data_IF_111068965043
#
_entry.id   IF_111068965043
#
_cell.length_a   1.000
_cell.length_b   1.000
_cell.length_c   1.000
_cell.angle_alpha   90.00
_cell.angle_beta   90.00
_cell.angle_gamma   90.00
#
_symmetry.space_group_name_H-M   'P 1'
#
loop_
_entity.id
_entity.type
_entity.pdbx_description
1 polymer ?
#
# COMPACT_ATOMS: atom_id res chain seq x y z
N UNK A 1 -17.95 54.23 4.67
CA UNK A 1 -17.62 53.17 4.09
C UNK A 1 -16.38 52.90 4.18
N UNK A 2 -16.56 51.44 5.16
CA UNK A 2 -15.57 51.25 5.76
C UNK A 2 -14.48 50.28 4.45
N UNK A 3 -12.90 50.60 4.51
CA UNK A 3 -11.88 50.24 3.94
C UNK A 3 -12.20 48.67 3.68
N UNK A 4 -12.35 47.51 2.96
CA UNK A 4 -12.13 46.23 2.62
C UNK A 4 -10.96 45.88 2.62
N UNK A 5 -10.45 45.04 3.60
CA UNK A 5 -9.36 44.34 3.78
C UNK A 5 -9.28 43.22 2.96
N UNK A 6 -8.74 42.81 2.14
CA UNK A 6 -8.75 41.52 1.48
C UNK A 6 -7.86 40.14 2.76
N UNK A 7 -8.60 39.01 2.64
CA UNK A 7 -8.12 38.08 3.90
C UNK A 7 -6.44 37.71 3.32
N UNK A 8 -5.40 38.19 3.62
CA UNK A 8 -4.75 37.47 3.72
C UNK A 8 -4.52 35.72 3.64
N UNK A 9 -4.51 35.32 2.17
CA UNK A 9 -4.11 33.95 1.68
C UNK A 9 -2.95 34.08 1.87
N UNK A 10 -2.26 33.39 3.20
CA UNK A 10 -1.42 32.99 3.25
C UNK A 10 -1.66 31.05 2.77
N UNK A 11 -1.29 30.84 1.78
CA UNK A 11 -1.06 29.26 1.56
C UNK A 11 -0.35 29.13 2.53
N UNK A 12 -0.87 28.35 3.79
CA UNK A 12 -0.22 28.38 4.71
C UNK A 12 0.88 26.47 4.11
N UNK A 13 1.43 26.19 3.46
CA UNK A 13 2.15 25.21 2.77
C UNK A 13 2.29 24.42 4.42
N UNK A 14 1.59 23.74 4.91
CA UNK A 14 2.29 22.75 5.88
C UNK A 14 3.19 21.93 5.16
N UNK A 15 4.28 22.11 4.61
CA UNK A 15 5.04 21.08 4.73
C UNK A 15 5.07 19.54 5.43
N UNK A 16 4.97 18.66 4.77
CA UNK A 16 4.73 17.31 5.17
C UNK A 16 6.10 17.16 6.12
N UNK A 17 5.95 17.51 7.53
CA UNK A 17 7.24 17.41 8.62
C UNK A 17 7.57 16.18 8.81
N UNK A 18 8.34 15.89 7.76
CA UNK A 18 9.05 14.87 7.77
C UNK A 18 10.29 14.52 8.73
N UNK A 19 10.02 14.64 10.09
CA UNK A 19 11.20 14.56 11.16
C UNK A 19 10.14 14.96 12.37
N UNK A 20 9.02 15.02 12.91
CA UNK A 20 8.67 15.19 14.10
C UNK A 20 8.88 13.64 15.25
N UNK A 21 9.40 13.98 16.35
CA UNK A 21 10.18 12.52 16.69
C UNK A 21 8.87 11.66 17.23
N UNK A 22 9.19 10.34 16.57
CA UNK A 22 8.49 9.38 17.05
C UNK A 22 7.90 8.41 15.40
N UNK A 23 8.58 9.01 14.32
CA UNK A 23 7.97 8.12 13.21
C UNK A 23 9.43 7.19 12.80
N UNK A 24 9.36 6.10 13.48
CA UNK A 24 9.95 5.21 13.74
C UNK A 24 9.38 4.25 12.73
N UNK A 25 10.08 4.28 11.68
CA UNK A 25 9.64 2.78 10.34
C UNK A 25 11.08 1.90 10.18
N UNK A 26 10.45 0.75 10.76
CA UNK A 26 11.60 -1.00 10.28
C UNK A 26 11.20 -1.75 9.52
N UNK A 27 12.31 -1.80 8.76
CA UNK A 27 12.14 -2.76 7.62
C UNK A 27 12.93 -4.33 7.47
N UNK A 28 12.53 -5.22 7.23
CA UNK A 28 12.50 -6.41 7.29
C UNK A 28 12.70 -7.55 6.09
N UNK A 29 13.61 -8.48 5.41
CA UNK A 29 13.22 -9.12 4.52
C UNK A 29 14.46 -9.98 4.67
N UNK A 30 13.58 -11.18 4.02
CA UNK A 30 14.21 -12.74 3.45
C UNK A 30 13.98 -13.28 2.19
N UNK A 31 15.46 -14.01 1.58
CA UNK A 31 15.11 -13.84 0.78
C UNK A 31 15.63 -15.56 0.24
N UNK A 32 15.52 -16.10 -0.63
CA UNK A 32 15.59 -17.92 -0.79
C UNK A 32 15.04 -18.22 -2.11
N UNK A 33 16.75 -18.79 -2.59
CA UNK A 33 16.84 -19.26 -4.39
C UNK A 33 17.30 -20.44 -3.93
N UNK A 34 16.72 -21.51 -5.03
CA UNK A 34 17.41 -22.66 -5.53
C UNK A 34 16.78 -23.32 -6.46
N UNK A 35 17.34 -23.83 -7.85
CA UNK A 35 17.38 -24.73 -8.92
C UNK A 35 15.89 -23.95 -9.18
N UNK A 36 16.03 -22.85 -10.29
CA UNK A 36 15.03 -22.06 -10.84
C UNK A 36 13.89 -21.69 -9.66
N UNK A 37 13.81 -21.97 -8.35
CA UNK A 37 13.00 -21.53 -7.47
C UNK A 37 13.19 -19.88 -6.77
N UNK A 38 12.73 -19.13 -6.65
CA UNK A 38 12.91 -18.04 -5.63
C UNK A 38 11.26 -18.06 -5.15
N UNK A 39 12.19 -17.35 -3.47
CA UNK A 39 10.98 -16.34 -2.98
C UNK A 39 11.96 -15.63 -1.66
N UNK A 40 10.93 -14.78 -1.62
CA UNK A 40 11.33 -13.44 -0.31
C UNK A 40 9.82 -13.26 0.50
N UNK A 41 10.15 -13.07 1.59
CA UNK A 41 9.58 -12.49 2.73
C UNK A 41 9.84 -10.52 3.41
N UNK A 42 9.22 -9.67 2.70
CA UNK A 42 9.43 -8.54 2.99
C UNK A 42 8.48 -7.59 4.01
N UNK A 43 8.87 -7.23 5.18
CA UNK A 43 7.89 -6.71 6.14
C UNK A 43 8.56 -5.41 5.96
N UNK A 44 7.43 -4.65 6.77
CA UNK A 44 7.52 -2.79 6.90
C UNK A 44 6.43 -3.20 8.69
N UNK A 45 6.88 -2.03 9.42
CA UNK A 45 6.36 -1.41 10.59
C UNK A 45 6.75 -0.34 10.38
N UNK A 46 5.28 0.55 10.61
CA UNK A 46 5.55 2.18 11.16
C UNK A 46 4.22 2.22 12.84
N UNK A 47 5.50 3.11 13.43
CA UNK A 47 4.27 3.29 15.03
C UNK A 47 3.61 4.31 14.37
N UNK A 48 3.89 5.86 13.88
CA UNK A 48 3.33 5.92 13.29
C UNK A 48 2.70 6.63 12.08
N UNK A 49 1.66 6.64 11.19
CA UNK A 49 1.70 7.05 9.69
C UNK A 49 0.58 8.03 10.55
N UNK A 50 1.00 9.42 10.34
CA UNK A 50 0.74 10.81 10.20
C UNK A 50 0.20 10.69 8.60
N UNK A 51 -0.49 10.65 8.29
CA UNK A 51 -1.34 10.47 6.76
C UNK A 51 -2.82 10.09 7.08
N UNK A 52 -3.50 11.18 6.52
CA UNK A 52 -5.00 12.20 6.93
C UNK A 52 -5.56 10.82 6.43
N UNK A 53 -6.96 10.86 6.52
CA UNK A 53 -7.70 9.91 6.50
C UNK A 53 -7.70 8.81 4.74
N UNK A 54 -7.19 9.68 3.91
CA UNK A 54 -7.25 9.65 2.48
C UNK A 54 -5.94 8.12 2.17
N UNK A 55 -4.85 8.40 3.60
CA UNK A 55 -3.93 7.32 3.17
C UNK A 55 -3.71 6.29 2.81
N UNK A 56 -4.48 5.29 3.38
CA UNK A 56 -5.07 4.03 3.00
C UNK A 56 -5.69 4.02 1.17
N UNK A 57 -6.32 4.70 0.93
CA UNK A 57 -6.84 5.19 -0.28
C UNK A 57 -5.93 6.09 -1.21
N UNK A 58 -4.96 6.75 -0.79
CA UNK A 58 -4.12 7.51 -1.29
C UNK A 58 -2.77 6.15 -1.89
N UNK A 59 -2.46 5.19 -0.70
CA UNK A 59 -1.32 4.52 -0.91
C UNK A 59 -2.24 3.07 -1.89
N UNK A 60 -3.39 2.46 -1.85
CA UNK A 60 -4.03 1.68 -3.07
C UNK A 60 -4.54 2.18 -4.08
N UNK A 61 -4.83 3.18 -4.50
CA UNK A 61 -5.27 4.11 -5.44
C UNK A 61 -4.65 5.01 -6.32
N UNK A 62 -3.76 5.49 -5.61
CA UNK A 62 -3.00 6.36 -6.47
C UNK A 62 -3.44 8.11 -6.82
N UNK A 63 -4.20 8.73 -6.31
CA UNK A 63 -4.93 10.10 -6.27
C UNK A 63 -4.17 11.11 -5.40
N UNK A 64 -3.58 11.85 -5.69
CA UNK A 64 -2.80 12.87 -5.05
C UNK A 64 -3.88 14.48 -4.93
N UNK A 65 -4.54 13.67 -3.74
CA UNK A 65 -4.96 15.27 -3.40
C UNK A 65 -4.76 15.68 -1.44
N UNK A 66 -4.55 16.22 -1.58
CA UNK A 66 -4.29 17.39 -0.47
C UNK A 66 -5.26 17.84 0.27
N UNK A 67 -6.59 17.16 0.89
CA UNK A 67 -7.59 17.33 1.35
C UNK A 67 -8.05 17.21 2.82
N UNK A 68 -7.12 15.83 3.12
CA UNK A 68 -7.21 15.76 4.75
C UNK A 68 -7.43 16.43 6.10
N UNK A 69 -7.96 17.32 6.24
CA UNK A 69 -7.34 18.27 7.38
C UNK A 69 -9.10 18.23 8.09
N UNK A 70 -8.86 16.71 9.09
CA UNK A 70 -9.52 16.39 10.52
C UNK A 70 -9.36 15.11 10.45
N UNK A 71 -8.43 14.55 9.90
CA UNK A 71 -8.63 12.93 10.22
C UNK A 71 -8.20 12.50 11.44
N UNK A 72 -8.24 10.97 12.06
CA UNK A 72 -7.38 10.02 12.92
C UNK A 72 -6.50 9.82 12.45
N UNK A 73 -4.94 10.05 13.23
CA UNK A 73 -4.01 9.41 12.65
C UNK A 73 -3.81 8.17 12.54
N UNK A 74 -3.21 7.44 11.60
CA UNK A 74 -3.24 5.85 11.77
C UNK A 74 -1.42 5.65 12.19
N UNK A 75 -2.22 4.51 13.02
CA UNK A 75 -1.41 4.07 13.80
C UNK A 75 -0.64 2.51 13.69
N UNK A 76 0.46 1.85 14.10
CA UNK A 76 0.98 0.74 13.96
C UNK A 76 1.04 0.01 12.78
N UNK A 77 1.29 0.81 11.79
CA UNK A 77 1.12 0.36 10.57
C UNK A 77 1.95 -1.06 9.82
N UNK A 78 1.42 -1.92 9.72
CA UNK A 78 2.16 -2.85 9.26
C UNK A 78 1.76 -3.37 7.83
N UNK A 79 2.83 -3.91 7.00
CA UNK A 79 3.13 -4.41 5.61
C UNK A 79 3.51 -5.61 5.15
N UNK A 80 3.08 -6.65 5.18
CA UNK A 80 3.37 -8.12 4.66
C UNK A 80 3.49 -8.96 3.40
N UNK A 81 4.75 -8.67 2.59
CA UNK A 81 4.62 -9.17 1.50
C UNK A 81 5.24 -10.36 1.39
N UNK A 82 4.93 -11.79 0.68
CA UNK A 82 5.43 -12.51 0.16
C UNK A 82 5.25 -13.01 -1.50
N UNK A 83 6.24 -13.08 -1.74
CA UNK A 83 6.43 -13.17 -3.10
C UNK A 83 7.11 -14.69 -3.36
N UNK A 84 6.80 -15.50 -4.68
CA UNK A 84 7.33 -16.77 -4.68
C UNK A 84 7.17 -17.00 -6.32
N UNK A 85 7.93 -17.88 -6.89
CA UNK A 85 8.25 -17.93 -8.39
C UNK A 85 9.34 -19.29 -8.53
N UNK A 86 8.51 -19.15 -10.05
CA UNK A 86 10.30 -20.56 -10.63
C UNK A 86 10.35 -19.94 -12.02
N UNK A 87 11.79 -19.82 -12.08
CA UNK A 87 12.30 -19.12 -13.53
C UNK A 87 13.63 -20.41 -13.78
N UNK A 88 13.45 -20.53 -14.65
CA UNK A 88 14.42 -21.55 -16.04
C UNK A 88 13.88 -21.86 -16.82
N UNK A 89 14.66 -22.56 -17.78
CA UNK A 89 14.25 -23.00 -19.17
C UNK A 89 13.38 -22.29 -20.00
N UNK A 90 13.51 -20.80 -20.00
CA UNK A 90 12.27 -19.80 -20.31
C UNK A 90 10.95 -19.74 -20.26
N UNK A 91 10.46 -20.66 -18.82
CA UNK A 91 9.48 -20.24 -18.43
C UNK A 91 9.84 -19.23 -16.78
N UNK A 92 8.93 -18.41 -16.37
CA UNK A 92 8.43 -17.41 -15.61
C UNK A 92 7.61 -17.40 -14.87
N UNK A 93 7.28 -18.01 -13.68
CA UNK A 93 6.01 -17.96 -12.78
C UNK A 93 6.44 -17.53 -12.04
N UNK A 94 5.35 -16.12 -11.03
CA UNK A 94 5.82 -15.55 -9.59
C UNK A 94 3.92 -15.48 -8.96
N UNK A 95 4.15 -15.37 -7.71
CA UNK A 95 2.96 -15.33 -7.13
C UNK A 95 3.44 -13.81 -6.36
N UNK A 96 2.55 -13.20 -5.93
CA UNK A 96 2.69 -12.22 -4.54
C UNK A 96 1.55 -12.29 -3.54
N UNK A 97 1.30 -12.05 -2.29
CA UNK A 97 0.01 -11.79 -1.66
C UNK A 97 0.71 -10.72 -0.52
N UNK A 98 0.70 -9.72 -0.78
CA UNK A 98 0.28 -8.83 0.16
C UNK A 98 -0.76 -8.30 1.34
N UNK A 99 -0.17 -8.49 2.61
CA UNK A 99 -1.52 -7.90 3.92
C UNK A 99 -0.87 -6.72 4.28
N UNK A 100 -1.50 -5.68 4.48
CA UNK A 100 -1.50 -4.32 4.82
C UNK A 100 -2.71 -3.81 6.32
N UNK A 101 -1.85 -3.76 7.49
CA UNK A 101 -2.65 -3.73 8.62
C UNK A 101 -2.24 -2.79 9.37
N UNK A 102 -3.32 -2.10 9.98
CA UNK A 102 -3.39 -0.21 10.46
C UNK A 102 -4.04 -0.27 11.74
N UNK A 103 -4.33 0.64 12.60
CA UNK A 103 -4.94 0.88 13.85
C UNK A 103 -5.16 2.50 13.47
N UNK A 104 -6.58 3.11 13.87
CA UNK A 104 -6.79 4.60 14.28
C UNK A 104 -6.64 4.54 15.31
N UNK A 105 -6.37 6.23 15.50
CA UNK A 105 -5.84 6.89 16.21
C UNK A 105 -6.87 7.20 17.32
N UNK A 106 -7.94 6.66 17.57
CA UNK A 106 -8.85 6.54 18.03
C UNK A 106 -9.02 6.06 19.07
N UNK A 107 -9.91 6.40 20.42
CA UNK A 107 -9.93 5.74 21.61
C UNK A 107 -10.21 3.98 21.71
N UNK A 108 -10.87 3.88 20.19
CA UNK A 108 -11.31 2.16 20.05
C UNK A 108 -10.45 1.38 20.06
N UNK A 109 -9.05 2.36 19.27
CA UNK A 109 -7.98 1.36 18.30
C UNK A 109 -8.64 0.35 17.26
N UNK A 110 -9.61 1.01 16.29
CA UNK A 110 -9.88 0.47 15.82
C UNK A 110 -8.99 -0.03 14.39
N UNK A 111 -9.48 -0.85 13.54
CA UNK A 111 -8.22 -2.33 12.93
C UNK A 111 -8.59 -1.56 11.18
N UNK A 112 -8.12 -1.43 10.49
CA UNK A 112 -7.78 -0.98 9.55
C UNK A 112 -6.85 -2.84 8.38
N UNK A 113 -7.82 -3.34 7.58
CA UNK A 113 -6.99 -4.06 6.88
C UNK A 113 -7.50 -4.24 5.20
N UNK A 114 -6.41 -4.27 4.19
CA UNK A 114 -6.58 -4.73 2.77
C UNK A 114 -5.54 -5.88 2.31
N UNK A 115 -5.82 -6.85 1.85
CA UNK A 115 -5.19 -7.92 1.10
C UNK A 115 -5.23 -8.08 -0.12
N UNK A 116 -4.32 -8.22 -1.10
CA UNK A 116 -3.77 -8.23 -1.82
C UNK A 116 -3.24 -9.59 -2.78
N UNK A 117 -3.57 -10.25 -3.82
CA UNK A 117 -2.83 -11.66 -4.49
C UNK A 117 -2.51 -10.68 -6.07
N UNK A 118 -1.45 -11.15 -6.45
CA UNK A 118 -1.07 -11.20 -7.60
C UNK A 118 -0.24 -11.93 -8.44
N UNK A 119 -0.74 -12.72 -9.25
CA UNK A 119 -0.01 -13.85 -10.45
C UNK A 119 0.35 -13.18 -11.75
N UNK A 120 1.37 -13.93 -12.11
CA UNK A 120 2.08 -13.75 -13.65
C UNK A 120 2.77 -14.91 -13.68
N UNK A 121 2.90 -14.67 -15.01
CA UNK A 121 3.05 -16.17 -16.02
C UNK A 121 3.49 -15.67 -17.17
N UNK A 122 5.04 -15.85 -17.74
CA UNK A 122 5.59 -15.96 -18.92
C UNK A 122 6.21 -17.21 -19.00
N UNK A 123 6.27 -17.05 -21.00
CA UNK A 123 7.87 -18.26 -21.47
C UNK A 123 7.82 -17.28 -23.37
N UNK A 124 9.35 -18.11 -22.95
CA UNK A 124 10.17 -17.10 -24.00
C UNK A 124 10.28 -18.60 -25.28
N UNK A 125 9.69 -17.72 -25.95
CA UNK A 125 9.81 -18.30 -26.97
C UNK A 125 10.82 -17.62 -28.39
N UNK A 126 12.10 -18.47 -28.30
CA UNK A 126 13.00 -17.71 -28.98
C UNK A 126 13.68 -15.89 -28.38
N UNK A 127 12.90 -15.22 -29.70
CA UNK A 127 12.70 -13.63 -29.51
C UNK A 127 11.56 -13.39 -29.03
N UNK A 128 10.70 -13.94 -28.82
CA UNK A 128 9.35 -13.32 -27.88
C UNK A 128 9.12 -14.20 -26.96
N UNK A 129 8.23 -12.97 -26.15
CA UNK A 129 8.36 -13.54 -24.26
C UNK A 129 6.83 -12.69 -24.49
N UNK A 130 5.64 -13.77 -24.90
CA UNK A 130 4.42 -13.56 -23.75
C UNK A 130 4.44 -13.27 -22.63
N UNK A 131 3.19 -12.86 -22.03
CA UNK A 131 3.04 -12.49 -20.10
C UNK A 131 1.19 -12.09 -19.84
N UNK A 132 1.11 -13.23 -18.79
CA UNK A 132 0.01 -13.23 -18.49
C UNK A 132 0.45 -12.31 -17.12
N UNK A 133 -0.58 -11.13 -16.88
CA UNK A 133 -0.61 -10.76 -15.38
C UNK A 133 -2.14 -10.76 -14.81
N UNK A 134 -2.54 -11.28 -13.38
CA UNK A 134 -3.44 -11.40 -13.08
C UNK A 134 -3.42 -10.56 -11.41
N UNK A 135 -4.31 -9.76 -10.89
CA UNK A 135 -4.19 -9.27 -9.45
C UNK A 135 -5.72 -9.38 -8.72
N UNK A 136 -5.85 -9.60 -7.66
CA UNK A 136 -7.21 -9.34 -7.39
C UNK A 136 -7.20 -8.30 -5.81
N UNK A 137 -7.37 -7.36 -5.56
CA UNK A 137 -7.81 -6.48 -4.39
C UNK A 137 -8.85 -7.20 -3.64
N UNK A 138 -8.45 -7.83 -2.44
CA UNK A 138 -9.76 -8.33 -1.26
C UNK A 138 -10.58 -7.02 -0.66
N UNK A 139 -11.93 -7.16 -0.19
CA UNK A 139 -12.52 -5.78 -0.01
C UNK A 139 -11.42 -5.01 1.28
N UNK A 140 -11.68 -3.95 1.54
CA UNK A 140 -10.91 -2.96 2.17
C UNK A 140 -11.56 -3.48 3.70
N UNK A 141 -11.47 -3.55 4.85
CA UNK A 141 -11.74 -3.48 6.41
C UNK A 141 -10.90 -2.37 6.66
N UNK A 142 -11.82 -1.17 7.06
CA UNK A 142 -11.95 0.13 8.11
C UNK A 142 -12.60 0.15 9.07
N UNK A 143 -11.97 0.34 9.78
CA UNK A 143 -12.55 0.57 11.32
C UNK A 143 -13.00 -0.56 12.26
N UNK A 144 -12.81 -1.90 11.38
CA UNK A 144 -13.28 -3.06 11.99
C UNK A 144 -14.49 -3.45 10.78
N UNK A 145 -14.95 -2.69 9.92
CA UNK A 145 -16.45 -2.57 8.87
C UNK A 145 -15.70 -3.15 7.96
N UNK A 146 -16.18 -4.25 7.44
CA UNK A 146 -16.35 -4.48 5.96
C UNK A 146 -16.20 -3.07 4.85
N UNK A 147 -15.66 -2.98 3.92
CA UNK A 147 -16.03 -1.91 3.11
C UNK A 147 -16.51 -2.30 1.89
N UNK A 148 -17.76 -1.86 1.41
CA UNK A 148 -18.44 -1.80 0.15
C UNK A 148 -17.65 -1.52 -1.17
N UNK A 149 -17.73 -2.58 -2.37
CA UNK A 149 -17.32 -2.73 -3.25
C UNK A 149 -16.01 -1.53 -3.76
N UNK A 150 -15.09 -2.31 -2.59
CA UNK A 150 -13.47 -2.16 -2.71
C UNK A 150 -12.76 -3.29 -3.19
N UNK A 151 -12.97 -4.45 -3.08
CA UNK A 151 -12.28 -5.15 -3.90
C UNK A 151 -12.30 -5.07 -5.33
N UNK A 152 -11.00 -5.46 -6.34
CA UNK A 152 -11.22 -5.28 -7.53
C UNK A 152 -10.09 -6.27 -8.20
N UNK A 153 -10.56 -6.73 -9.59
CA UNK A 153 -9.72 -7.48 -10.05
C UNK A 153 -8.83 -6.67 -11.47
N UNK A 154 -8.01 -6.80 -11.49
CA UNK A 154 -6.89 -6.46 -12.94
C UNK A 154 -6.03 -7.54 -13.43
N UNK A 155 -6.30 -7.36 -14.79
CA UNK A 155 -5.26 -8.52 -15.59
C UNK A 155 -4.53 -7.70 -17.04
N UNK A 156 -3.40 -7.75 -17.42
CA UNK A 156 -3.00 -7.59 -18.72
C UNK A 156 -2.02 -8.69 -19.12
N UNK A 157 -2.18 -8.86 -20.65
CA UNK A 157 -1.87 -9.83 -21.54
C UNK A 157 -1.00 -9.07 -22.63
#
# INVERSE_FOLDING_TARGET
AAPYTRPDNSDVFVSAVVGQPGLDVYYAGLNYKNGGFAGSYAFKYARHANVGRDAFELFLLGSTSDEAKGTDPLKNHQVHRLTGGYEEGGLNLALAAQLDLSENGDKAKTKNSTTEIAARASYRFGNAVPRLSYAHGFDLIERGKKGENTSYDSSMA
#
